data_IF_212885442820
#
_entry.id   IF_212885442820
#
_cell.length_a   1.000
_cell.length_b   1.000
_cell.length_c   1.000
_cell.angle_alpha   90.00
_cell.angle_beta   90.00
_cell.angle_gamma   90.00
#
_symmetry.space_group_name_H-M   'P 1'
#
loop_
_entity.id
_entity.type
_entity.pdbx_description
1 polymer ?
#
# COMPACT_ATOMS: atom_id res chain seq x y z
N UNK A 1 -4.98 -33.82 -8.68
CA UNK A 1 -5.21 -33.09 -7.65
C UNK A 1 -6.30 -32.06 -8.95
N UNK A 2 -7.76 -32.29 -8.62
CA UNK A 2 -8.72 -31.72 -9.17
C UNK A 2 -9.56 -30.92 -8.09
N UNK A 3 -9.29 -28.63 -8.57
CA UNK A 3 -9.22 -27.80 -7.64
C UNK A 3 -10.69 -27.73 -7.97
N UNK A 4 -11.12 -27.16 -6.67
CA UNK A 4 -12.79 -26.52 -6.73
C UNK A 4 -12.26 -25.37 -7.65
N UNK A 5 -11.64 -24.48 -7.04
CA UNK A 5 -11.80 -22.97 -7.51
C UNK A 5 -10.03 -22.91 -7.62
N UNK A 6 -9.83 -21.74 -8.85
CA UNK A 6 -8.69 -20.82 -8.65
C UNK A 6 -8.66 -19.68 -8.24
N UNK A 7 -7.30 -19.13 -7.72
CA UNK A 7 -7.88 -17.92 -7.17
C UNK A 7 -6.15 -17.44 -7.61
N UNK A 8 -6.42 -16.03 -9.10
CA UNK A 8 -5.70 -15.68 -9.37
C UNK A 8 -5.10 -14.12 -9.06
N UNK A 9 -3.96 -13.73 -8.49
CA UNK A 9 -3.39 -12.65 -7.34
C UNK A 9 -2.53 -11.69 -8.29
N UNK A 10 -2.90 -11.99 -9.52
CA UNK A 10 -2.38 -10.82 -10.83
C UNK A 10 -1.19 -11.79 -11.02
N UNK A 11 -0.47 -10.84 -12.15
CA UNK A 11 0.88 -11.27 -12.75
C UNK A 11 0.81 -11.69 -13.76
N UNK A 12 2.09 -12.29 -14.96
CA UNK A 12 2.17 -13.47 -16.15
C UNK A 12 2.17 -14.77 -15.61
N UNK A 13 2.35 -14.68 -14.23
CA UNK A 13 2.53 -16.58 -13.59
C UNK A 13 0.81 -16.61 -13.79
N UNK A 14 0.13 -16.39 -13.67
CA UNK A 14 -0.88 -16.80 -13.42
C UNK A 14 -2.10 -16.94 -14.54
N UNK A 15 -1.28 -16.17 -15.28
CA UNK A 15 -2.30 -16.25 -16.89
C UNK A 15 -2.14 -18.22 -17.18
N UNK A 16 -1.16 -19.03 -17.43
CA UNK A 16 -0.96 -19.99 -18.22
C UNK A 16 -1.91 -21.22 -17.16
N UNK A 17 -2.25 -21.26 -15.54
CA UNK A 17 -2.74 -21.64 -14.52
C UNK A 17 -4.36 -21.66 -14.56
N UNK A 18 -4.82 -20.23 -15.14
CA UNK A 18 -6.32 -19.76 -15.60
C UNK A 18 -6.55 -20.10 -16.32
N UNK A 19 -6.21 -20.06 -17.34
CA UNK A 19 -6.61 -20.88 -18.65
C UNK A 19 -6.69 -22.02 -18.81
N UNK A 20 -5.56 -22.65 -17.69
CA UNK A 20 -6.33 -23.96 -17.38
C UNK A 20 -7.16 -24.50 -17.08
N UNK A 21 -7.69 -23.75 -15.82
CA UNK A 21 -9.12 -24.15 -15.09
C UNK A 21 -9.61 -23.56 -15.72
N UNK A 22 -9.91 -22.55 -16.76
CA UNK A 22 -10.95 -22.43 -17.84
C UNK A 22 -11.53 -23.90 -18.64
N UNK A 23 -10.39 -23.50 -19.33
CA UNK A 23 -10.46 -25.31 -20.18
C UNK A 23 -11.13 -26.48 -19.38
N UNK A 24 -11.03 -26.67 -18.45
CA UNK A 24 -11.15 -27.42 -16.99
C UNK A 24 -13.05 -27.12 -16.40
N UNK A 25 -13.14 -25.95 -16.93
CA UNK A 25 -14.97 -25.60 -16.41
C UNK A 25 -14.58 -25.17 -14.83
N UNK A 26 -13.42 -25.00 -14.33
CA UNK A 26 -13.21 -24.69 -13.22
C UNK A 26 -13.59 -23.13 -12.61
N UNK A 27 -14.09 -22.68 -11.50
CA UNK A 27 -14.33 -21.15 -11.57
C UNK A 27 -13.37 -20.77 -11.19
N UNK A 28 -13.31 -19.59 -11.52
CA UNK A 28 -11.93 -18.90 -11.06
C UNK A 28 -11.92 -17.33 -10.53
N UNK A 29 -11.49 -17.03 -9.47
CA UNK A 29 -11.65 -15.87 -8.80
C UNK A 29 -10.09 -15.01 -9.36
N UNK A 30 -10.24 -13.81 -9.83
CA UNK A 30 -9.46 -12.77 -9.61
C UNK A 30 -9.12 -11.94 -8.91
N UNK A 31 -8.14 -11.57 -8.43
CA UNK A 31 -7.78 -10.46 -7.18
C UNK A 31 -6.86 -9.52 -7.82
N UNK A 32 -7.85 -8.50 -7.88
CA UNK A 32 -6.78 -7.12 -8.30
C UNK A 32 -6.54 -6.12 -7.47
N UNK A 33 -5.02 -5.87 -7.25
CA UNK A 33 -4.94 -4.82 -6.24
C UNK A 33 -4.79 -3.38 -6.51
N UNK A 34 -4.76 -3.52 -7.73
CA UNK A 34 -4.60 -1.59 -8.42
C UNK A 34 -5.88 -0.83 -8.80
N UNK A 35 -5.75 0.06 -8.86
CA UNK A 35 -6.82 0.57 -9.29
C UNK A 35 -6.86 0.44 -10.85
N UNK A 36 -6.05 0.97 -11.42
CA UNK A 36 -5.51 0.43 -13.20
C UNK A 36 -5.13 -0.95 -13.09
N UNK A 37 -6.18 -1.89 -13.58
CA UNK A 37 -5.88 -3.54 -13.71
C UNK A 37 -4.73 -3.68 -13.95
N UNK A 38 -3.92 -4.49 -14.11
CA UNK A 38 -2.72 -5.33 -14.69
C UNK A 38 -3.29 -6.05 -16.26
N UNK A 39 -2.48 -6.07 -17.13
CA UNK A 39 -3.20 -6.61 -18.58
C UNK A 39 -3.41 -8.55 -18.18
N UNK A 40 -2.80 -8.74 -17.42
CA UNK A 40 -3.45 -10.42 -16.93
C UNK A 40 -4.71 -10.59 -16.87
N UNK A 41 -5.09 -9.45 -15.89
CA UNK A 41 -6.57 -9.10 -15.26
C UNK A 41 -7.41 -9.18 -16.50
N UNK A 42 -7.12 -8.05 -17.18
CA UNK A 42 -8.19 -7.47 -18.10
C UNK A 42 -7.82 -8.41 -19.14
N UNK A 43 -7.43 -9.33 -19.34
CA UNK A 43 -7.40 -10.41 -20.46
C UNK A 43 -8.65 -11.77 -19.93
N UNK A 44 -8.52 -11.70 -18.29
CA UNK A 44 -8.88 -13.28 -18.00
C UNK A 44 -10.34 -12.79 -17.67
N UNK A 45 -10.70 -11.74 -16.74
CA UNK A 45 -11.75 -10.99 -16.37
C UNK A 45 -12.94 -11.53 -16.68
N UNK A 46 -13.01 -11.44 -17.93
CA UNK A 46 -14.83 -11.40 -18.61
C UNK A 46 -14.94 -12.88 -18.39
N UNK A 47 -14.08 -14.18 -18.33
CA UNK A 47 -14.55 -15.73 -17.95
C UNK A 47 -14.04 -15.84 -16.11
N UNK A 48 -13.49 -15.01 -15.93
CA UNK A 48 -13.77 -15.16 -14.55
C UNK A 48 -14.64 -15.27 -13.63
N UNK A 49 -15.12 -16.33 -12.87
CA UNK A 49 -16.67 -16.01 -11.94
C UNK A 49 -16.73 -14.73 -11.30
N UNK A 50 -15.55 -14.35 -10.81
CA UNK A 50 -15.61 -12.82 -10.40
C UNK A 50 -14.39 -12.08 -10.05
N UNK A 51 -14.12 -11.08 -10.22
CA UNK A 51 -12.88 -10.45 -9.98
C UNK A 51 -13.25 -9.45 -8.75
N UNK A 52 -12.14 -9.81 -7.62
CA UNK A 52 -12.17 -9.37 -6.51
C UNK A 52 -11.68 -8.09 -6.06
N UNK A 53 -11.98 -6.72 -6.45
CA UNK A 53 -10.92 -5.21 -6.34
C UNK A 53 -10.46 -4.72 -5.23
N UNK A 54 -9.46 -3.72 -5.28
CA UNK A 54 -9.02 -2.95 -3.93
C UNK A 54 -9.61 -1.80 -4.22
N UNK A 55 -10.41 -1.26 -5.31
CA UNK A 55 -10.83 -0.06 -5.70
C UNK A 55 -11.99 -0.07 -6.67
N UNK A 56 -12.94 0.69 -6.34
CA UNK A 56 -14.20 1.22 -7.09
C UNK A 56 -14.23 1.40 -8.85
N UNK A 57 -13.34 2.12 -8.48
CA UNK A 57 -12.47 3.06 -9.99
C UNK A 57 -12.13 1.46 -10.94
N UNK A 58 -11.58 0.24 -10.64
CA UNK A 58 -11.44 -0.69 -11.47
C UNK A 58 -12.44 -1.21 -12.44
N UNK A 59 -13.38 -1.12 -12.06
CA UNK A 59 -14.76 -1.72 -13.00
C UNK A 59 -14.58 -0.98 -13.98
N UNK A 60 -14.24 0.36 -14.29
CA UNK A 60 -14.28 0.95 -15.35
C UNK A 60 -13.53 0.39 -16.63
N UNK A 61 -12.54 -0.29 -16.56
CA UNK A 61 -11.67 -0.95 -16.78
C UNK A 61 -11.91 -2.46 -17.34
N UNK A 62 -13.11 -2.70 -16.27
CA UNK A 62 -13.53 -4.86 -16.66
C UNK A 62 -14.59 -4.93 -17.21
N UNK A 63 -14.84 -3.80 -18.58
CA UNK A 63 -16.16 -4.64 -19.35
C UNK A 63 -16.61 -5.66 -19.29
N UNK A 64 -17.63 -6.43 -18.69
CA UNK A 64 -18.12 -7.23 -18.96
C UNK A 64 -17.77 -8.48 -18.06
N UNK A 65 -17.01 -7.85 -17.16
CA UNK A 65 -16.91 -8.81 -15.99
C UNK A 65 -17.72 -8.66 -14.71
N UNK A 66 -17.91 -9.95 -14.12
CA UNK A 66 -18.30 -9.75 -12.93
C UNK A 66 -17.80 -8.91 -11.78
N UNK A 67 -17.55 -7.48 -11.37
CA UNK A 67 -16.81 -7.16 -10.31
C UNK A 67 -17.17 -6.70 -9.37
N UNK A 68 -16.87 -7.19 -8.04
CA UNK A 68 -16.66 -6.92 -6.71
C UNK A 68 -15.73 -6.68 -5.69
N UNK A 69 -15.91 -5.02 -5.49
CA UNK A 69 -15.04 -4.47 -4.43
C UNK A 69 -15.22 -4.75 -2.78
N UNK A 70 -14.08 -5.53 -3.00
CA UNK A 70 -13.55 -6.37 -1.58
C UNK A 70 -12.70 -5.81 -0.92
N UNK A 71 -11.93 -4.56 -1.18
CA UNK A 71 -10.79 -4.29 -0.53
C UNK A 71 -9.77 -4.83 -1.02
N UNK A 72 -8.30 -4.56 -0.63
CA UNK A 72 -7.46 -5.41 -0.46
C UNK A 72 -6.78 -6.33 0.96
N UNK A 73 -6.98 -7.84 1.19
CA UNK A 73 -6.79 -8.36 2.05
C UNK A 73 -5.46 -8.07 2.46
N UNK A 74 -5.39 -7.95 4.03
CA UNK A 74 -4.96 -7.64 4.85
C UNK A 74 -3.85 -8.69 5.96
N UNK A 75 -2.70 -8.61 6.28
CA UNK A 75 -1.99 -9.48 6.91
C UNK A 75 -2.50 -9.22 8.73
N UNK A 76 -3.09 -10.50 9.08
CA UNK A 76 -3.06 -10.42 10.53
C UNK A 76 -2.96 -9.59 11.30
N UNK A 77 -1.45 -9.58 11.64
CA UNK A 77 -0.51 -8.62 12.10
C UNK A 77 -1.03 -6.80 11.93
N UNK A 78 -1.47 -6.32 11.04
CA UNK A 78 -1.93 -5.37 11.00
C UNK A 78 -3.15 -5.28 11.38
N UNK A 79 -4.19 -6.04 10.82
CA UNK A 79 -5.47 -6.25 11.69
C UNK A 79 -5.18 -6.46 13.37
N UNK A 80 -4.56 -6.93 14.11
CA UNK A 80 -4.30 -7.28 15.58
C UNK A 80 -3.83 -5.57 15.99
N UNK A 81 -3.52 -4.62 15.10
CA UNK A 81 -3.15 -3.62 15.60
C UNK A 81 -4.27 -2.19 15.09
N UNK A 82 -5.13 -2.85 14.81
CA UNK A 82 -6.34 -2.07 14.24
C UNK A 82 -6.58 -1.21 15.17
N UNK A 83 -6.79 0.06 15.51
CA UNK A 83 -7.52 1.38 16.68
C UNK A 83 -6.12 1.77 17.36
N UNK A 84 -5.16 1.21 17.06
CA UNK A 84 -3.82 1.86 17.75
C UNK A 84 -3.86 3.37 17.68
N UNK A 85 -3.71 4.22 18.91
CA UNK A 85 -3.84 5.68 18.76
C UNK A 85 -3.32 6.16 18.07
N UNK A 86 -3.09 7.21 17.22
CA UNK A 86 -2.52 8.29 16.85
C UNK A 86 -1.95 9.09 17.85
N UNK A 87 -0.49 9.46 17.72
CA UNK A 87 -0.27 10.82 19.24
C UNK A 87 -0.88 12.16 18.87
N UNK A 88 -0.96 12.75 20.17
CA UNK A 88 -1.51 14.16 20.07
C UNK A 88 -0.34 15.20 18.99
N UNK A 89 0.42 14.51 18.47
CA UNK A 89 0.98 15.49 17.36
C UNK A 89 1.95 14.27 16.92
N UNK A 90 2.51 14.59 15.43
CA UNK A 90 3.11 14.29 14.73
C UNK A 90 4.79 13.97 14.92
N UNK A 91 5.16 13.13 15.47
CA UNK A 91 6.58 12.65 16.21
C UNK A 91 7.36 11.65 15.39
N UNK A 92 6.63 10.78 14.72
CA UNK A 92 7.18 9.88 14.17
C UNK A 92 7.16 8.90 13.06
N UNK A 93 7.92 9.29 12.11
CA UNK A 93 7.82 9.50 10.61
C UNK A 93 8.50 7.96 10.37
N UNK A 94 7.33 7.15 9.52
CA UNK A 94 8.01 5.69 8.91
C UNK A 94 8.14 6.64 7.19
N UNK A 95 9.60 5.84 6.72
CA UNK A 95 9.54 6.18 5.23
C UNK A 95 10.05 4.53 4.73
N UNK A 96 9.14 3.88 3.74
CA UNK A 96 9.48 2.93 3.17
C UNK A 96 9.20 3.47 1.61
N UNK A 97 10.59 2.83 0.77
CA UNK A 97 10.22 2.20 -0.36
C UNK A 97 9.65 0.58 -1.21
N UNK A 98 9.11 -0.02 0.33
CA UNK A 98 8.95 -1.31 -0.29
C UNK A 98 10.82 -2.24 0.29
N UNK A 99 10.01 -3.29 -0.35
CA UNK A 99 11.36 -4.75 0.12
C UNK A 99 12.32 -4.42 -0.66
N UNK A 100 12.21 -3.44 -2.21
CA UNK A 100 13.55 -2.93 -2.80
C UNK A 100 14.27 -2.12 -2.83
N UNK A 101 13.52 -0.99 -1.72
CA UNK A 101 13.43 0.59 -1.50
C UNK A 101 13.12 1.71 -3.00
N UNK A 102 13.17 2.87 -2.90
CA UNK A 102 13.20 4.17 -3.10
C UNK A 102 14.01 5.07 -3.58
N UNK A 103 14.57 4.61 -3.94
CA UNK A 103 16.35 5.51 -4.31
C UNK A 103 15.64 7.25 -4.10
N UNK A 104 15.08 8.01 -4.57
CA UNK A 104 14.37 8.89 -5.00
C UNK A 104 13.83 9.40 -3.73
N UNK A 105 13.27 8.75 -2.72
CA UNK A 105 12.85 8.95 -1.70
C UNK A 105 13.72 8.76 -0.44
N UNK A 106 14.64 7.67 -0.39
CA UNK A 106 15.45 7.22 0.27
C UNK A 106 16.61 9.12 0.38
N UNK A 107 17.04 9.29 -0.95
CA UNK A 107 18.37 10.15 -0.76
C UNK A 107 17.20 11.51 -0.33
N UNK A 108 15.60 11.70 -0.63
CA UNK A 108 15.25 13.01 0.15
C UNK A 108 15.09 13.30 1.46
N UNK A 109 14.72 12.35 1.95
CA UNK A 109 14.61 12.16 3.33
C UNK A 109 16.29 11.95 4.00
N UNK A 110 16.98 11.63 3.33
CA UNK A 110 18.24 11.48 4.00
C UNK A 110 18.34 12.99 3.94
N UNK A 111 18.72 13.70 2.59
CA UNK A 111 19.14 15.03 2.69
C UNK A 111 18.24 16.21 3.53
N UNK A 112 17.03 15.91 3.72
CA UNK A 112 16.23 16.63 5.11
C UNK A 112 16.53 16.09 6.54
N UNK A 113 16.74 15.10 6.63
CA UNK A 113 16.40 14.56 7.87
C UNK A 113 17.13 15.73 9.02
N UNK A 114 18.19 15.98 8.68
CA UNK A 114 19.55 17.23 9.88
C UNK A 114 18.08 18.36 10.09
N UNK A 115 17.98 19.04 9.23
CA UNK A 115 17.22 20.17 9.08
C UNK A 115 15.84 19.70 9.91
N UNK A 116 15.33 18.65 9.83
CA UNK A 116 13.96 18.65 10.09
C UNK A 116 14.01 18.06 12.25
N UNK A 117 15.20 17.35 12.15
CA UNK A 117 15.21 16.79 13.51
C UNK A 117 15.70 18.34 14.34
N UNK A 118 16.65 18.97 13.80
CA UNK A 118 17.11 20.00 14.32
C UNK A 118 16.00 21.04 14.95
N UNK A 119 14.77 21.33 13.66
CA UNK A 119 13.63 21.93 13.90
C UNK A 119 12.57 21.77 15.07
N UNK A 120 12.54 20.03 15.01
CA UNK A 120 11.90 19.02 15.87
C UNK A 120 12.36 18.50 16.69
N UNK A 121 12.53 18.86 18.30
CA UNK A 121 13.35 18.40 18.95
C UNK A 121 12.77 16.84 19.52
N UNK A 122 11.19 16.60 19.83
CA UNK A 122 10.93 14.97 19.59
C UNK A 122 10.70 14.41 18.47
N UNK A 123 11.09 15.05 17.48
CA UNK A 123 10.77 13.97 15.93
C UNK A 123 11.53 12.95 15.98
N UNK A 124 10.76 11.61 15.41
CA UNK A 124 12.03 10.50 15.06
C UNK A 124 11.48 10.01 13.69
N UNK A 125 12.37 9.78 12.98
CA UNK A 125 12.27 9.14 11.66
C UNK A 125 12.91 7.42 11.43
N UNK A 126 12.28 6.71 11.19
CA UNK A 126 12.33 5.08 11.13
C UNK A 126 12.06 5.00 9.21
N UNK A 127 13.51 4.76 9.08
CA UNK A 127 13.66 4.38 7.26
C UNK A 127 13.98 2.88 7.15
N UNK A 128 13.06 2.72 5.59
CA UNK A 128 13.83 1.30 5.22
C UNK A 128 13.65 1.38 4.16
N UNK A 129 15.27 1.36 4.09
CA UNK A 129 15.74 1.88 2.67
C UNK A 129 15.70 0.49 1.74
N UNK A 130 15.44 -0.29 1.53
CA UNK A 130 16.21 -1.23 0.77
C UNK A 130 17.36 -2.19 0.73
N UNK A 131 17.39 -2.65 0.16
CA UNK A 131 18.92 -3.57 0.23
C UNK A 131 19.47 -2.86 -0.75
N UNK A 132 19.53 -1.48 -2.34
CA UNK A 132 20.14 -0.96 -2.64
C UNK A 132 20.78 -0.25 -2.06
N UNK A 133 20.29 0.66 -1.28
CA UNK A 133 20.77 2.19 -0.99
C UNK A 133 21.09 2.10 0.35
N UNK A 134 21.18 0.92 0.64
CA UNK A 134 21.46 0.66 2.40
C UNK A 134 22.71 1.21 3.17
N UNK A 135 23.59 0.83 2.22
CA UNK A 135 25.18 1.63 2.65
C UNK A 135 25.24 3.03 2.53
N UNK A 136 24.74 3.72 1.62
CA UNK A 136 24.76 5.18 1.25
C UNK A 136 24.28 5.92 2.66
N UNK A 137 22.50 4.98 3.16
CA UNK A 137 21.75 5.98 3.96
C UNK A 137 22.45 5.62 5.16
N UNK A 138 22.89 4.77 5.49
CA UNK A 138 24.06 4.31 6.66
C UNK A 138 24.81 5.33 7.06
N UNK A 139 25.72 5.59 5.69
CA UNK A 139 26.28 6.69 6.05
C UNK A 139 25.82 8.15 6.04
N UNK A 140 24.63 8.15 5.58
CA UNK A 140 23.91 9.72 5.60
C UNK A 140 23.58 9.92 6.96
N UNK A 141 22.95 8.55 7.74
CA UNK A 141 22.42 9.30 8.97
C UNK A 141 24.18 8.69 10.15
N UNK A 142 25.28 8.22 10.03
CA UNK A 142 26.42 8.10 10.61
C UNK A 142 27.43 10.04 10.48
N UNK A 143 26.14 11.34 9.41
CA UNK A 143 26.84 12.03 9.21
C UNK A 143 26.21 13.26 10.28
N UNK A 144 25.20 12.53 11.27
CA UNK A 144 24.14 13.63 11.62
C UNK A 144 24.85 13.87 13.19
N UNK A 145 25.04 15.05 13.42
CA UNK A 145 24.86 15.13 15.26
C UNK A 145 25.08 14.00 15.84
N UNK A 146 25.75 13.99 17.25
CA UNK A 146 25.73 12.80 18.12
C UNK A 146 24.34 12.88 18.84
N UNK A 147 23.67 14.60 18.74
CA UNK A 147 22.31 14.24 19.96
C UNK A 147 21.42 14.01 18.49
N UNK A 148 21.37 14.09 17.00
CA UNK A 148 20.37 13.79 15.96
C UNK A 148 20.16 12.38 15.66
N UNK A 149 21.75 12.05 15.69
CA UNK A 149 21.58 10.71 15.24
C UNK A 149 21.13 9.15 15.66
N UNK A 150 20.53 8.92 17.07
CA UNK A 150 19.64 8.26 17.84
C UNK A 150 18.08 8.92 17.23
N UNK A 151 17.75 9.40 16.80
CA UNK A 151 16.45 9.92 16.27
C UNK A 151 16.62 9.72 14.89
N UNK A 152 17.40 9.31 14.12
CA UNK A 152 17.19 8.31 12.67
C UNK A 152 17.53 7.63 12.50
N UNK A 153 16.88 6.22 12.44
CA UNK A 153 16.99 5.39 12.44
C UNK A 153 16.95 4.44 10.75
N UNK A 154 18.07 4.01 10.64
CA UNK A 154 18.03 3.19 9.11
C UNK A 154 17.88 1.80 9.08
N UNK A 155 17.21 1.26 8.14
CA UNK A 155 17.50 -0.51 8.18
C UNK A 155 17.30 -0.45 6.61
N UNK A 156 17.76 -1.78 6.16
CA UNK A 156 17.59 -2.79 5.07
C UNK A 156 16.07 -3.00 4.67
N UNK A 157 15.53 -3.56 5.73
CA UNK A 157 14.40 -4.24 5.67
C UNK A 157 13.17 -4.78 7.29
N UNK A 158 12.57 -4.35 7.42
CA UNK A 158 11.52 -4.84 8.51
C UNK A 158 10.50 -5.61 8.53
N UNK A 159 11.00 -6.77 9.41
CA UNK A 159 10.22 -7.91 9.26
C UNK A 159 8.58 -7.51 9.82
N UNK A 160 8.76 -6.69 10.93
CA UNK A 160 7.67 -6.00 11.76
C UNK A 160 7.05 -5.09 10.81
N UNK A 161 7.01 -4.83 10.01
CA UNK A 161 6.65 -3.59 8.93
C UNK A 161 4.85 -3.00 9.22
N UNK A 162 4.27 -3.91 9.64
CA UNK A 162 2.92 -3.57 10.35
C UNK A 162 3.09 -3.36 11.57
N UNK A 163 3.84 -3.39 11.92
CA UNK A 163 3.98 -2.61 13.87
C UNK A 163 4.63 -1.64 13.52
N UNK A 164 5.47 -1.17 12.71
CA UNK A 164 6.04 0.26 12.58
C UNK A 164 5.17 1.50 11.75
N UNK A 165 4.12 0.75 11.09
CA UNK A 165 3.00 1.51 10.42
C UNK A 165 2.01 1.79 11.66
N UNK A 166 1.65 0.98 12.49
CA UNK A 166 0.87 0.94 13.63
C UNK A 166 1.39 2.32 14.38
N UNK A 167 2.46 2.20 14.65
CA UNK A 167 3.55 2.95 15.44
C UNK A 167 3.81 4.78 15.16
N UNK A 168 3.73 4.51 13.74
CA UNK A 168 3.98 6.13 12.85
C UNK A 168 2.81 7.17 13.10
N UNK A 169 3.25 8.24 12.95
CA UNK A 169 2.36 9.50 12.97
C UNK A 169 1.93 10.06 11.48
N UNK A 170 3.10 9.64 10.48
CA UNK A 170 3.25 10.02 9.42
C UNK A 170 3.70 8.78 8.83
N UNK A 171 2.99 8.06 7.17
CA UNK A 171 3.93 7.36 6.32
C UNK A 171 3.98 7.64 5.52
N UNK A 172 5.86 8.28 4.79
CA UNK A 172 6.46 8.65 3.57
C UNK A 172 6.71 7.16 2.84
N UNK A 173 5.72 7.10 1.47
CA UNK A 173 6.03 5.43 0.92
C UNK A 173 5.50 5.83 -0.40
N UNK A 174 5.98 4.35 -1.57
CA UNK A 174 5.74 4.39 -2.97
C UNK A 174 4.06 4.22 -3.04
N UNK A 175 3.14 4.68 -3.85
CA UNK A 175 1.70 4.19 -3.82
C UNK A 175 1.25 2.43 -4.23
N UNK A 176 2.08 1.76 -3.58
CA UNK A 176 1.68 -0.13 -3.49
C UNK A 176 0.56 0.17 -3.24
N UNK A 177 -0.35 -0.98 -3.83
CA UNK A 177 -1.82 -1.09 -3.33
C UNK A 177 -1.85 -2.07 -1.86
N UNK A 178 -1.15 -2.49 -1.58
CA UNK A 178 -0.78 -3.69 -0.43
C UNK A 178 -0.33 -2.65 0.86
N UNK A 179 0.58 -1.87 0.71
CA UNK A 179 0.68 -0.98 1.47
C UNK A 179 -0.08 0.43 2.18
N UNK A 180 -0.70 1.10 0.93
CA UNK A 180 -2.15 1.50 1.00
C UNK A 180 -2.81 1.16 1.93
N UNK A 181 -3.46 0.33 1.69
CA UNK A 181 -4.39 -0.89 2.39
C UNK A 181 -4.42 -1.19 3.74
N UNK A 182 -2.82 -0.84 3.98
CA UNK A 182 -2.18 -1.63 5.18
C UNK A 182 -2.37 -0.05 6.39
N UNK A 183 -2.01 1.05 5.46
CA UNK A 183 -1.92 2.32 6.15
C UNK A 183 -3.21 2.61 6.55
N UNK A 184 -4.10 2.83 5.99
CA UNK A 184 -5.38 2.85 5.54
C UNK A 184 -6.58 2.18 6.81
N UNK A 185 -5.92 0.83 6.88
CA UNK A 185 -6.95 0.60 7.77
C UNK A 185 -6.33 0.77 9.42
N UNK A 186 -5.01 1.13 9.48
CA UNK A 186 -3.93 1.86 10.70
C UNK A 186 -4.58 3.51 11.14
N UNK A 187 -5.46 4.15 9.48
CA UNK A 187 -5.57 5.54 9.84
C UNK A 187 -4.29 6.07 10.34
N UNK A 188 -3.13 5.80 9.09
CA UNK A 188 -2.10 6.28 9.35
C UNK A 188 -2.31 7.73 7.82
N UNK A 189 -1.75 8.86 8.23
CA UNK A 189 -1.50 9.74 7.09
C UNK A 189 -0.21 9.69 6.37
N UNK A 190 -0.27 9.73 5.21
CA UNK A 190 0.75 9.27 3.98
C UNK A 190 0.96 10.87 3.45
N UNK A 191 2.48 10.62 2.96
CA UNK A 191 3.00 11.06 1.61
C UNK A 191 3.76 10.27 0.84
N UNK A 192 2.69 10.67 -0.37
CA UNK A 192 2.65 9.12 -1.34
C UNK A 192 3.28 9.59 -2.34
N UNK A 193 4.58 9.32 -3.15
CA UNK A 193 5.62 9.29 -3.92
C UNK A 193 5.00 8.08 -4.49
N UNK A 194 4.50 7.99 -5.61
CA UNK A 194 4.54 6.81 -6.72
C UNK A 194 5.60 6.96 -8.10
N UNK A 195 5.56 5.94 -7.80
CA UNK A 195 6.58 5.36 -8.66
C UNK A 195 6.42 5.69 -10.15
N UNK A 196 7.04 6.05 -11.18
CA UNK A 196 6.47 6.64 -12.73
C UNK A 196 6.72 5.83 -13.92
N UNK A 197 7.58 4.70 -13.16
CA UNK A 197 7.51 3.79 -14.51
C UNK A 197 6.21 2.63 -14.02
N UNK A 198 6.90 1.39 -15.08
CA UNK A 198 5.36 0.05 -14.97
C UNK A 198 4.13 0.45 -15.32
N UNK A 199 3.91 1.75 -16.40
CA UNK A 199 2.34 2.16 -16.98
C UNK A 199 2.02 2.82 -15.86
N UNK A 200 2.32 3.54 -14.91
CA UNK A 200 1.88 4.66 -13.94
C UNK A 200 0.92 3.81 -13.00
N UNK A 201 1.06 2.83 -12.63
CA UNK A 201 -0.05 2.53 -11.93
C UNK A 201 -0.04 2.87 -10.41
N UNK A 202 0.97 3.13 -10.07
CA UNK A 202 1.00 3.87 -8.41
C UNK A 202 -0.08 5.16 -8.31
N UNK A 203 -0.09 6.01 -9.75
CA UNK A 203 -0.43 7.57 -9.43
C UNK A 203 -1.81 6.92 -9.45
N UNK A 204 -2.71 5.78 -10.29
CA UNK A 204 -4.04 5.61 -10.13
C UNK A 204 -4.24 5.14 -8.93
N UNK A 205 -3.52 4.42 -8.06
CA UNK A 205 -3.74 3.76 -7.02
C UNK A 205 -3.41 5.33 -5.75
N UNK A 206 -2.83 6.42 -5.39
CA UNK A 206 -2.57 6.78 -5.08
C UNK A 206 -3.99 8.14 -4.97
N UNK A 207 -4.43 8.29 -6.54
CA UNK A 207 -5.56 9.01 -6.49
C UNK A 207 -6.50 8.94 -5.87
N UNK A 208 -7.09 7.94 -4.99
CA UNK A 208 -8.97 8.09 -4.38
C UNK A 208 -8.41 8.53 -2.82
N UNK A 209 -6.85 8.14 -2.50
CA UNK A 209 -6.72 8.02 -1.37
C UNK A 209 -6.03 10.04 -1.11
N UNK A 210 -5.97 10.46 -2.60
CA UNK A 210 -5.46 12.09 -2.35
C UNK A 210 -6.52 12.53 -2.17
N UNK A 211 -7.92 12.65 -3.19
CA UNK A 211 -8.78 12.64 -3.55
C UNK A 211 -9.50 13.11 -2.57
N UNK A 212 -9.77 11.59 -1.25
CA UNK A 212 -10.07 11.88 0.18
C UNK A 212 -9.67 12.44 1.37
N UNK A 213 -8.46 13.33 0.96
CA UNK A 213 -7.57 14.07 1.52
C UNK A 213 -6.71 12.93 2.78
N UNK A 214 -7.09 11.48 2.37
CA UNK A 214 -5.89 10.67 3.58
C UNK A 214 -4.36 10.95 3.10
N UNK A 215 -4.13 11.34 2.38
CA UNK A 215 -2.51 11.12 1.50
C UNK A 215 -2.50 12.75 0.61
N UNK A 216 -0.86 13.13 0.83
CA UNK A 216 -0.57 13.85 0.32
C UNK A 216 0.21 13.62 -1.15
N UNK A 217 0.19 14.28 -2.50
CA UNK A 217 0.79 13.25 -3.42
C UNK A 217 2.25 14.47 -3.47
N UNK A 218 3.24 13.53 -3.89
CA UNK A 218 4.23 14.53 -4.27
C UNK A 218 5.33 13.67 -5.41
N UNK A 219 5.01 13.95 -6.61
CA UNK A 219 5.40 13.58 -7.84
C UNK A 219 7.09 13.30 -7.77
N UNK A 220 7.40 12.34 -8.14
CA UNK A 220 8.93 11.36 -7.86
C UNK A 220 9.53 12.49 -8.49
N UNK A 221 9.59 12.93 -9.84
CA UNK A 221 10.44 13.92 -9.95
C UNK A 221 10.63 15.48 -9.07
N UNK A 222 9.66 15.75 -8.79
CA UNK A 222 10.12 16.82 -7.90
C UNK A 222 10.18 16.66 -6.13
N UNK A 223 10.45 15.41 -5.89
CA UNK A 223 10.54 14.74 -4.56
C UNK A 223 12.01 15.00 -4.29
N UNK A 224 12.88 16.00 -3.85
CA UNK A 224 13.76 16.86 -3.13
C UNK A 224 13.88 16.96 -1.68
N UNK A 225 15.00 16.91 -1.44
CA UNK A 225 15.21 17.20 0.17
C UNK A 225 14.19 18.15 0.56
N UNK A 226 14.49 19.78 -0.15
CA UNK A 226 13.84 20.99 0.18
C UNK A 226 12.16 20.61 0.26
N UNK A 227 12.12 19.97 -1.00
CA UNK A 227 10.24 19.68 -1.72
C UNK A 227 9.54 18.98 0.18
N UNK A 228 10.39 17.53 0.21
CA UNK A 228 9.89 16.60 0.86
C UNK A 228 9.97 17.40 2.48
N UNK A 229 10.74 17.65 2.72
CA UNK A 229 11.07 18.67 4.29
C UNK A 229 10.40 19.62 4.38
N UNK A 230 10.11 20.56 3.60
CA UNK A 230 9.06 21.40 3.44
C UNK A 230 7.55 21.10 4.01
N UNK A 231 7.21 20.00 3.29
CA UNK A 231 5.80 19.21 3.25
C UNK A 231 5.45 18.61 4.27
N UNK A 232 6.82 17.84 5.02
CA UNK A 232 6.67 16.77 6.35
C UNK A 232 6.61 18.54 7.51
N UNK A 233 7.52 19.42 7.37
CA UNK A 233 7.62 20.37 8.32
C UNK A 233 5.98 21.45 8.60
N UNK A 234 5.14 21.00 7.19
CA UNK A 234 3.57 22.26 7.33
C UNK A 234 2.47 21.05 7.79
N UNK A 235 2.94 19.62 7.75
CA UNK A 235 2.14 18.99 8.18
C UNK A 235 2.33 18.51 10.25
N UNK A 236 3.86 18.90 10.32
CA UNK A 236 4.24 18.70 12.24
C UNK A 236 3.24 20.02 12.38
N UNK A 237 3.32 21.12 11.74
CA UNK A 237 2.70 22.47 12.59
C UNK A 237 1.25 22.43 12.17
N UNK A 238 0.86 21.85 11.46
CA UNK A 238 -0.88 21.77 11.17
C UNK A 238 -1.62 20.69 11.45
N UNK A 239 -1.52 20.66 13.14
CA UNK A 239 -2.26 19.45 13.63
C UNK A 239 -3.09 19.30 12.83
N UNK A 240 -4.42 19.93 12.53
CA UNK A 240 -5.80 19.99 12.57
C UNK A 240 -5.96 19.42 11.29
N UNK A 241 -4.61 19.74 9.94
CA UNK A 241 -5.08 18.64 9.03
C UNK A 241 -4.50 17.43 9.17
N UNK A 242 -3.04 17.42 10.07
CA UNK A 242 -3.04 16.14 10.08
C UNK A 242 -3.80 14.78 11.01
N UNK A 243 -4.69 15.89 11.43
CA UNK A 243 -5.69 14.68 12.26
C UNK A 243 -6.79 14.26 11.14
N UNK A 244 -7.11 15.29 10.47
CA UNK A 244 -8.48 15.45 8.91
C UNK A 244 -7.42 13.70 8.25
N UNK A 245 -6.18 14.41 7.97
CA UNK A 245 -5.85 13.06 7.33
C UNK A 245 -5.29 11.80 7.75
N UNK A 246 -5.22 11.42 9.15
CA UNK A 246 -5.96 10.24 9.38
C UNK A 246 -6.82 9.58 9.48
N UNK A 247 -8.12 10.54 10.36
CA UNK A 247 -9.33 10.40 9.80
C UNK A 247 -9.72 9.63 8.24
N UNK A 248 -9.51 10.77 7.66
CA UNK A 248 -9.96 10.21 6.04
C UNK A 248 -9.40 8.68 5.25
N UNK A 249 -7.75 8.52 6.22
CA UNK A 249 -7.24 8.19 6.26
C UNK A 249 -7.95 6.14 6.63
N UNK A 250 -8.70 6.61 7.24
CA UNK A 250 -9.39 5.45 8.46
C UNK A 250 -10.40 5.16 7.79
N UNK A 251 -11.21 5.99 7.58
CA UNK A 251 -12.32 5.97 6.29
C UNK A 251 -12.36 4.93 4.78
N UNK A 252 -11.21 5.18 4.66
CA UNK A 252 -10.49 4.72 3.43
C UNK A 252 -10.20 2.94 3.72
N UNK A 253 -10.29 2.45 4.77
CA UNK A 253 -9.50 1.39 5.37
C UNK A 253 -10.86 0.59 5.31
N UNK A 254 -10.43 -1.06 4.48
CA UNK A 254 -11.37 -2.18 4.50
C UNK A 254 -10.89 -3.29 5.11
N UNK A 255 -11.20 -3.54 7.29
CA UNK A 255 -10.38 -4.15 6.92
C UNK A 255 -11.18 -5.74 7.19
N UNK A 256 -12.17 -5.81 6.59
CA UNK A 256 -13.29 -6.74 6.58
C UNK A 256 -12.73 -7.45 4.78
N UNK A 257 -11.64 -6.94 4.42
CA UNK A 257 -11.51 -7.67 2.69
C UNK A 257 -11.14 -8.57 3.27
N UNK A 258 -10.21 -9.20 3.74
CA UNK A 258 -10.26 -10.80 3.84
C UNK A 258 -11.05 -11.47 3.60
N UNK A 259 -12.19 -11.19 4.54
CA UNK A 259 -13.24 -12.15 4.90
C UNK A 259 -14.16 -11.90 3.52
N UNK A 260 -14.38 -11.09 2.73
CA UNK A 260 -15.30 -10.53 1.70
C UNK A 260 -14.85 -11.23 0.67
N UNK A 261 -13.22 -11.22 0.33
CA UNK A 261 -12.03 -12.35 -0.79
C UNK A 261 -13.15 -13.79 -0.20
N UNK A 262 -12.38 -13.97 1.21
CA UNK A 262 -12.95 -16.05 1.76
C UNK A 262 -14.47 -16.03 0.73
N UNK A 263 -15.50 -14.99 1.65
CA UNK A 263 -17.14 -15.40 0.92
C UNK A 263 -16.95 -15.65 -0.63
N UNK A 264 -15.93 -14.35 -1.29
CA UNK A 264 -16.42 -14.86 -3.22
C UNK A 264 -15.61 -16.13 -3.23
N UNK A 265 -14.95 -16.55 -3.16
CA UNK A 265 -13.96 -17.45 -3.17
C UNK A 265 -14.89 -18.77 -2.59
N UNK A 266 -15.76 -18.77 -1.79
CA UNK A 266 -16.81 -19.70 -1.40
C UNK A 266 -17.82 -19.75 -2.28
N UNK A 267 -18.61 -18.74 -2.60
CA UNK A 267 -19.30 -18.57 -3.31
C UNK A 267 -18.95 -19.24 -4.95
N UNK A 268 -17.86 -19.08 -5.43
CA UNK A 268 -17.29 -20.01 -6.89
C UNK A 268 -17.36 -21.21 -6.20
N UNK A 269 -16.99 -21.88 -5.81
CA UNK A 269 -16.97 -23.20 -4.85
C UNK A 269 -18.53 -23.78 -4.77
N UNK A 270 -19.62 -22.90 -4.08
CA UNK A 270 -20.56 -23.83 -4.25
C UNK A 270 -21.17 -23.36 -5.60
N UNK A 271 -21.04 -22.25 -6.39
CA UNK A 271 -21.96 -22.45 -8.27
C UNK A 271 -21.10 -23.73 -8.98
N UNK A 272 -20.08 -24.37 -8.39
CA UNK A 272 -19.31 -25.49 -8.91
C UNK A 272 -20.58 -26.56 -8.75
N UNK A 273 -20.12 -26.76 -7.52
CA UNK A 273 -21.12 -27.78 -6.82
C UNK A 273 -22.81 -28.15 -7.28
N UNK A 274 -23.48 -26.91 -7.05
CA UNK A 274 -24.58 -26.74 -8.31
C UNK A 274 -24.53 -27.76 -9.69
N UNK A 275 -23.64 -27.34 -10.41
CA UNK A 275 -23.32 -27.65 -11.88
C UNK A 275 -22.67 -29.32 -12.39
N UNK A 276 -22.46 -29.83 -10.93
CA UNK A 276 -22.26 -31.31 -11.13
C UNK A 276 -22.98 -32.28 -10.44
N UNK A 277 -24.27 -31.64 -9.92
CA UNK A 277 -25.31 -32.37 -9.46
C UNK A 277 -26.22 -32.37 -11.22
N UNK A 278 -26.44 -33.84 -11.82
CA UNK A 278 -26.86 -33.93 -12.58
C UNK A 278 -28.39 -33.65 -12.17
N UNK A 279 -29.51 -32.86 -12.74
CA UNK A 279 -31.35 -33.07 -12.88
C UNK A 279 -31.61 -34.74 -12.48
#
# INVERSE_FOLDING_TARGET
MQPDVVVGAGGYVCVPVVLAAFARRVPVVLMEQNAYPGRATRLLARRAFAVATSFSTTQRYLDGAHVVETGNPLRKSVLMRRGAPLSDACRHILVTGGSQGARRINRAIAGCARELLEQHDQLRVTHQCGMLDFDEMQRAAAQLPDDLAPRYHVARFFPDLALRIAAADLVIMRAGGSSLAECAALGRPMILVPYPHAGGHQAFNAAPYVHAGAALLLDDEVCTPARLGAEIGRLIRDQHRWHAMAEASLQMGRPDATERVAELIGDAVHARGRRRVPA
#
